data_IF_768762913390
#
_entry.id   IF_768762913390
#
_cell.length_a   1.000
_cell.length_b   1.000
_cell.length_c   1.000
_cell.angle_alpha   90.00
_cell.angle_beta   90.00
_cell.angle_gamma   90.00
#
_symmetry.space_group_name_H-M   'P 1'
#
loop_
_entity.id
_entity.type
_entity.pdbx_description
1 polymer ?
#
# COMPACT_ATOMS: atom_id res chain seq x y z
N UNK A 1 -3.33 20.26 -22.03
CA UNK A 1 -3.50 18.95 -22.31
C UNK A 1 -4.94 17.90 -22.03
N UNK A 2 -5.86 18.23 -21.28
CA UNK A 2 -7.00 17.87 -21.67
C UNK A 2 -7.96 18.00 -22.72
N UNK A 3 -8.04 19.31 -23.41
CA UNK A 3 -8.57 19.32 -24.30
C UNK A 3 -8.02 18.89 -25.73
N UNK A 4 -6.66 18.38 -25.60
CA UNK A 4 -6.40 17.34 -26.73
C UNK A 4 -7.06 16.17 -26.58
N UNK A 5 -6.97 15.96 -25.63
CA UNK A 5 -7.55 14.48 -25.59
C UNK A 5 -9.00 13.97 -25.55
N UNK A 6 -9.43 15.33 -25.25
CA UNK A 6 -11.23 15.13 -25.56
C UNK A 6 -11.09 15.64 -27.12
N UNK A 7 -10.61 16.15 -27.81
CA UNK A 7 -10.63 16.10 -29.22
C UNK A 7 -10.79 15.11 -30.27
N UNK A 8 -9.94 13.93 -29.50
CA UNK A 8 -9.35 12.61 -30.43
C UNK A 8 -9.91 11.14 -29.28
N UNK A 9 -10.61 11.17 -28.42
CA UNK A 9 -11.22 10.28 -27.68
C UNK A 9 -12.47 9.88 -28.60
N UNK A 10 -13.30 10.27 -29.50
CA UNK A 10 -13.97 9.63 -30.49
C UNK A 10 -13.55 9.07 -31.54
N UNK A 11 -11.97 8.94 -32.18
CA UNK A 11 -11.47 8.47 -33.31
C UNK A 11 -11.03 7.18 -32.83
N UNK A 12 -10.90 6.78 -31.40
CA UNK A 12 -9.92 5.69 -31.09
C UNK A 12 -11.12 4.46 -30.54
N UNK A 13 -10.58 3.26 -31.27
CA UNK A 13 -11.14 2.04 -30.74
C UNK A 13 -11.19 2.11 -29.14
N UNK A 14 -12.52 1.57 -28.43
CA UNK A 14 -12.80 1.50 -27.18
C UNK A 14 -11.34 0.66 -25.97
N UNK A 15 -11.09 0.10 -26.96
CA UNK A 15 -10.09 -0.93 -26.18
C UNK A 15 -8.98 0.13 -26.40
N UNK A 16 -8.11 0.84 -26.69
CA UNK A 16 -7.44 1.34 -26.89
C UNK A 16 -7.74 2.71 -26.16
N UNK A 17 -8.76 3.48 -25.73
CA UNK A 17 -9.21 4.06 -24.72
C UNK A 17 -8.97 3.89 -23.40
N UNK A 18 -9.46 2.44 -23.04
CA UNK A 18 -9.64 1.93 -21.66
C UNK A 18 -7.68 1.66 -21.82
N UNK A 19 -6.70 1.20 -22.26
CA UNK A 19 -6.23 1.10 -22.28
C UNK A 19 -5.08 1.97 -21.95
N UNK A 20 -5.40 2.81 -22.61
CA UNK A 20 -4.43 4.31 -21.94
C UNK A 20 -5.36 5.14 -20.67
N UNK A 21 -6.68 4.57 -20.58
CA UNK A 21 -7.00 5.23 -18.96
C UNK A 21 -6.02 3.85 -17.77
N UNK A 22 -6.09 3.20 -18.14
CA UNK A 22 -5.57 2.57 -16.92
C UNK A 22 -4.56 2.76 -16.98
N UNK A 23 -3.34 2.82 -17.74
CA UNK A 23 -1.74 3.59 -18.06
C UNK A 23 -1.82 4.48 -17.38
N UNK A 24 -3.33 5.97 -17.25
CA UNK A 24 -2.64 6.83 -16.85
C UNK A 24 -2.90 6.65 -15.00
N UNK A 25 -4.09 5.89 -15.33
CA UNK A 25 -4.09 5.49 -13.22
C UNK A 25 -2.83 5.01 -12.50
N UNK A 26 -2.69 3.61 -13.59
CA UNK A 26 -0.95 3.24 -12.85
C UNK A 26 -0.24 4.34 -13.02
N UNK A 27 0.09 5.47 -13.38
CA UNK A 27 0.99 6.09 -13.32
C UNK A 27 0.34 7.39 -12.69
N UNK A 28 -0.60 7.60 -12.33
CA UNK A 28 -1.12 8.48 -10.72
C UNK A 28 -0.94 7.63 -9.65
N UNK A 29 -1.14 6.52 -9.67
CA UNK A 29 -0.68 5.75 -8.43
C UNK A 29 0.23 5.37 -7.89
N UNK A 30 1.53 5.12 -8.53
CA UNK A 30 3.05 5.43 -8.70
C UNK A 30 3.22 6.74 -8.20
N UNK A 31 3.02 7.68 -8.85
CA UNK A 31 3.48 8.63 -8.59
C UNK A 31 2.48 9.28 -7.24
N UNK A 32 1.60 9.54 -6.93
CA UNK A 32 1.01 9.27 -5.64
C UNK A 32 2.03 8.35 -4.39
N UNK A 33 2.14 7.01 -4.53
CA UNK A 33 2.99 6.84 -3.70
C UNK A 33 4.65 7.27 -3.34
N UNK A 34 5.27 7.61 -4.79
CA UNK A 34 6.30 8.47 -4.55
C UNK A 34 6.55 9.52 -3.73
N UNK A 35 5.08 10.49 -3.99
CA UNK A 35 5.09 11.93 -3.28
C UNK A 35 4.68 11.64 -1.57
N UNK A 36 3.87 10.46 -1.34
CA UNK A 36 3.75 10.11 0.15
C UNK A 36 5.03 10.13 0.79
N UNK A 37 6.11 8.72 0.11
CA UNK A 37 7.05 8.37 0.49
C UNK A 37 8.08 9.34 0.65
N UNK A 38 8.40 10.60 -0.15
CA UNK A 38 8.92 11.67 0.01
C UNK A 38 8.61 12.74 1.20
N UNK A 39 6.74 12.77 1.28
CA UNK A 39 6.70 13.37 2.26
C UNK A 39 6.87 13.04 3.57
N UNK A 40 7.06 11.94 3.74
CA UNK A 40 6.92 10.31 5.29
C UNK A 40 8.49 11.26 5.68
N UNK A 41 8.97 10.91 4.59
CA UNK A 41 10.82 10.98 4.61
C UNK A 41 11.23 12.45 4.80
N UNK A 42 10.49 13.36 4.43
CA UNK A 42 10.98 14.52 4.90
C UNK A 42 10.19 14.95 6.38
N UNK A 43 9.16 14.74 7.05
CA UNK A 43 8.55 14.92 8.21
C UNK A 43 9.70 14.16 8.99
N UNK A 44 9.44 12.94 8.91
CA UNK A 44 10.38 11.80 9.69
C UNK A 44 12.03 12.95 9.93
N UNK A 45 12.79 13.32 8.85
CA UNK A 45 13.90 13.97 9.03
C UNK A 45 13.69 15.94 9.67
N UNK A 46 12.73 16.32 9.47
CA UNK A 46 12.66 17.28 10.33
C UNK A 46 11.51 17.61 11.57
N UNK A 47 11.59 16.07 12.29
CA UNK A 47 10.92 16.04 13.52
C UNK A 47 9.75 17.00 13.45
N UNK A 48 9.14 16.59 12.12
CA UNK A 48 7.52 17.16 12.25
C UNK A 48 6.46 15.76 12.42
N UNK A 49 6.85 14.64 12.30
CA UNK A 49 5.84 13.34 12.55
C UNK A 49 5.24 13.75 13.79
N UNK A 50 3.75 14.21 14.43
CA UNK A 50 3.25 14.11 15.09
C UNK A 50 2.35 12.76 15.51
N UNK A 51 3.64 11.98 16.55
CA UNK A 51 3.15 10.35 16.67
C UNK A 51 1.81 10.81 17.88
N UNK A 52 0.61 10.47 17.32
CA UNK A 52 -0.35 10.23 18.26
C UNK A 52 -0.58 9.00 18.80
N UNK A 53 0.11 8.53 20.06
CA UNK A 53 0.42 7.67 20.73
C UNK A 53 -0.88 7.28 21.40
N UNK A 54 -1.62 6.20 21.03
CA UNK A 54 -2.65 5.59 21.84
C UNK A 54 -2.59 4.04 22.49
N UNK A 55 -3.40 3.65 23.27
CA UNK A 55 -3.08 2.08 23.87
C UNK A 55 -4.27 1.65 22.83
N UNK A 56 -3.33 0.84 21.66
CA UNK A 56 -3.80 0.31 21.05
C UNK A 56 -4.13 -1.48 21.05
N UNK A 57 -4.97 -2.50 20.46
CA UNK A 57 -5.42 -3.59 21.04
C UNK A 57 -4.66 -4.30 19.65
N UNK A 58 -4.32 -5.35 19.41
CA UNK A 58 -3.59 -5.81 18.04
C UNK A 58 -4.25 -6.74 17.35
N UNK A 59 -5.66 -6.22 17.72
CA UNK A 59 -6.69 -6.80 16.41
C UNK A 59 -6.68 -6.05 14.99
N UNK A 60 -5.82 -4.80 15.35
CA UNK A 60 -5.42 -4.19 14.05
C UNK A 60 -4.71 -5.47 12.74
N UNK A 61 -3.96 -6.57 13.91
CA UNK A 61 -3.06 -7.30 12.51
C UNK A 61 -4.16 -8.51 12.13
N UNK A 62 -5.61 -8.76 12.72
CA UNK A 62 -6.16 -9.23 11.50
C UNK A 62 -6.76 -8.52 11.10
N UNK A 63 -6.94 -7.17 10.77
CA UNK A 63 -7.73 -6.35 9.78
C UNK A 63 -6.54 -5.88 8.46
N UNK A 64 -5.38 -5.77 8.78
CA UNK A 64 -4.39 -6.20 8.23
C UNK A 64 -4.53 -7.10 6.92
N UNK A 65 -4.34 -8.40 7.43
CA UNK A 65 -4.24 -9.88 7.14
C UNK A 65 -5.17 -9.88 6.23
N UNK A 66 -6.37 -9.87 6.89
CA UNK A 66 -8.03 -9.75 5.98
C UNK A 66 -7.60 -8.67 4.64
N UNK A 67 -6.92 -7.30 4.63
CA UNK A 67 -6.73 -6.44 3.29
C UNK A 67 -5.26 -7.03 2.38
N UNK A 68 -4.62 -8.40 2.87
CA UNK A 68 -3.61 -9.03 2.31
C UNK A 68 -3.89 -10.55 1.90
N UNK A 69 -5.28 -11.11 2.31
CA UNK A 69 -5.90 -12.20 2.23
C UNK A 69 -5.71 -12.80 0.18
N UNK A 70 -6.24 -11.99 -0.51
CA UNK A 70 -6.21 -11.88 -1.58
C UNK A 70 -5.02 -12.30 -2.41
N UNK A 71 -4.35 -11.02 -1.72
CA UNK A 71 -2.53 -11.01 -2.66
C UNK A 71 -1.74 -12.37 -2.23
N UNK A 72 -2.16 -12.93 -0.64
CA UNK A 72 -1.73 -13.99 -0.30
C UNK A 72 -2.10 -15.09 -1.26
N UNK A 73 -2.96 -15.27 -1.21
CA UNK A 73 -3.90 -16.58 -2.07
C UNK A 73 -3.24 -16.53 -3.44
N UNK A 74 -3.59 -15.51 -4.38
CA UNK A 74 -3.17 -15.93 -5.46
C UNK A 74 -1.33 -15.78 -5.84
N UNK A 75 -0.59 -15.91 -4.75
CA UNK A 75 1.10 -16.24 -4.66
C UNK A 75 0.74 -17.56 -4.10
N UNK A 76 -0.38 -18.85 -3.46
CA UNK A 76 -0.26 -19.50 -2.71
C UNK A 76 0.28 -19.26 -1.19
N UNK A 77 0.65 -18.38 -0.53
CA UNK A 77 1.36 -17.69 0.53
C UNK A 77 0.53 -17.80 1.89
N UNK A 78 0.98 -18.64 2.40
CA UNK A 78 0.67 -18.82 4.08
C UNK A 78 1.12 -17.81 5.10
N UNK A 79 0.29 -16.80 5.34
CA UNK A 79 0.48 -16.00 6.49
C UNK A 79 -0.03 -16.39 7.96
N UNK A 80 1.02 -17.05 8.87
CA UNK A 80 0.38 -17.04 10.58
C UNK A 80 0.69 -15.72 11.30
N UNK A 81 -0.84 -16.00 11.69
CA UNK A 81 -0.98 -14.65 12.75
C UNK A 81 -0.47 -15.00 14.18
N UNK A 82 0.83 -14.33 15.17
CA UNK A 82 0.66 -15.21 16.75
C UNK A 82 0.24 -13.47 16.97
N UNK A 83 -0.92 -13.54 17.92
CA UNK A 83 -0.69 -12.32 18.90
C UNK A 83 -0.82 -12.70 20.25
N UNK A 84 -0.97 -11.56 21.18
CA UNK A 84 -0.99 -11.27 22.23
C UNK A 84 -2.27 -10.43 22.68
N UNK A 85 -3.22 -10.44 23.43
CA UNK A 85 -4.07 -9.84 23.96
C UNK A 85 -3.60 -8.46 24.90
N UNK A 86 -2.81 -7.75 25.02
CA UNK A 86 -1.90 -6.88 25.73
C UNK A 86 -2.14 -5.67 24.84
N UNK A 87 -2.79 -4.68 25.38
CA UNK A 87 -2.89 -3.58 24.11
C UNK A 87 -1.35 -2.82 24.53
N UNK A 88 -1.00 -2.32 23.23
CA UNK A 88 0.52 -1.92 22.76
C UNK A 88 0.43 -0.22 22.62
N UNK A 89 0.79 0.53 23.31
CA UNK A 89 1.33 1.78 22.97
C UNK A 89 1.80 2.20 21.97
N UNK A 90 1.15 2.82 20.94
CA UNK A 90 1.64 3.05 19.69
C UNK A 90 0.60 3.98 19.13
N UNK A 91 0.92 4.61 17.54
CA UNK A 91 0.11 5.41 17.04
C UNK A 91 -0.01 4.17 16.10
N UNK A 92 -1.68 4.13 15.83
CA UNK A 92 -2.24 3.02 14.96
C UNK A 92 -1.59 3.51 13.52
N UNK A 93 -1.97 4.94 13.07
CA UNK A 93 -1.58 4.87 11.49
C UNK A 93 0.25 4.69 11.21
N UNK A 94 0.94 4.57 11.72
CA UNK A 94 2.63 4.45 11.79
C UNK A 94 2.76 3.33 12.02
N UNK A 95 2.42 2.34 13.06
CA UNK A 95 2.30 1.08 13.43
C UNK A 95 1.54 0.14 12.29
N UNK A 96 0.25 0.55 11.30
CA UNK A 96 -0.47 -0.34 10.30
C UNK A 96 0.71 0.48 9.43
N UNK A 97 1.32 1.32 8.66
CA UNK A 97 2.50 1.64 8.16
C UNK A 97 3.54 0.38 7.69
N UNK A 98 4.42 0.20 9.33
CA UNK A 98 5.38 -0.23 9.25
C UNK A 98 5.13 -1.34 9.10
N UNK A 99 3.68 -1.97 9.79
CA UNK A 99 3.66 -3.71 9.57
C UNK A 99 2.84 -4.27 8.13
N UNK A 100 2.03 -2.96 7.30
CA UNK A 100 1.78 -3.22 5.74
C UNK A 100 3.30 -3.72 5.09
N UNK A 101 4.14 -2.32 5.51
CA UNK A 101 5.76 -2.78 4.20
C UNK A 101 6.19 -3.97 5.05
N UNK A 102 6.37 -4.39 5.79
CA UNK A 102 7.19 -5.70 6.36
C UNK A 102 6.31 -6.69 6.00
N UNK A 103 4.83 -6.76 5.58
CA UNK A 103 3.70 -7.89 5.23
C UNK A 103 4.34 -7.83 3.39
N UNK A 104 4.85 -6.65 3.08
CA UNK A 104 4.61 -6.75 1.44
C UNK A 104 6.20 -7.02 1.02
N UNK A 105 6.89 -7.25 2.00
CA UNK A 105 8.70 -7.11 1.53
C UNK A 105 8.58 -8.79 2.15
N UNK A 106 7.88 -9.56 2.86
CA UNK A 106 7.18 -11.23 2.99
C UNK A 106 7.08 -11.56 2.26
N UNK A 107 5.39 -11.04 1.50
CA UNK A 107 5.17 -11.64 0.10
C UNK A 107 5.95 -11.12 -0.77
N UNK A 108 7.18 -10.32 -1.19
CA UNK A 108 7.97 -10.24 -2.07
C UNK A 108 9.20 -11.71 -2.69
N UNK A 109 9.69 -11.84 -1.11
CA UNK A 109 10.97 -12.57 -0.95
C UNK A 109 10.49 -13.36 -0.58
N UNK A 110 9.43 -13.91 0.17
CA UNK A 110 9.32 -15.67 0.44
C UNK A 110 9.50 -16.51 -0.30
N UNK A 111 9.50 -16.48 -1.93
CA UNK A 111 9.75 -17.06 -3.02
C UNK A 111 11.49 -17.27 -3.17
N UNK A 112 12.26 -16.23 -2.62
CA UNK A 112 13.64 -16.05 -3.07
C UNK A 112 14.53 -17.31 -2.31
N UNK A 113 13.87 -18.02 -0.80
CA UNK A 113 14.43 -18.63 0.22
C UNK A 113 14.74 -19.93 -0.37
N UNK A 114 14.17 -20.59 -1.65
CA UNK A 114 13.94 -21.77 -1.37
C UNK A 114 14.71 -22.31 -3.35
N UNK A 115 15.42 -21.06 -3.26
CA UNK A 115 16.65 -21.32 -4.57
C UNK A 115 17.65 -22.01 -3.74
#
# INVERSE_FOLDING_TARGET
MAHLIATRLDEWPRERMLDRLAGISLLADRTQCILSNLLDHEALKSGSVQIHMESLCLTLLQELLSSWEERLSAKQQVCLLVTCNEPVWADRQVLWQVLDNLLSNASKYDCEALG
#
